data_IF_723053529433
#
_entry.id   IF_723053529433
#
_cell.length_a   1.000
_cell.length_b   1.000
_cell.length_c   1.000
_cell.angle_alpha   90.00
_cell.angle_beta   90.00
_cell.angle_gamma   90.00
#
_symmetry.space_group_name_H-M   'P 1'
#
loop_
_entity.id
_entity.type
_entity.pdbx_description
1 polymer ?
#
# COMPACT_ATOMS: atom_id res chain seq x y z
N UNK A 1 -6.42 -19.99 10.38
CA UNK A 1 -5.58 -18.81 10.04
C UNK A 1 -6.25 -18.12 8.50
N UNK A 2 -7.12 -18.95 7.52
CA UNK A 2 -7.34 -18.10 6.27
C UNK A 2 -8.88 -17.80 6.56
N UNK A 3 -9.41 -18.20 6.99
CA UNK A 3 -10.64 -18.13 7.09
C UNK A 3 -10.75 -16.91 8.04
N UNK A 4 -10.41 -16.44 8.67
CA UNK A 4 -10.02 -15.08 9.08
C UNK A 4 -9.96 -14.17 8.38
N UNK A 5 -8.96 -14.43 7.79
CA UNK A 5 -8.70 -13.33 7.02
C UNK A 5 -9.33 -13.02 6.00
N UNK A 6 -9.85 -13.87 5.76
CA UNK A 6 -10.82 -14.04 4.29
C UNK A 6 -11.73 -13.09 4.58
N UNK A 7 -12.59 -13.31 5.76
CA UNK A 7 -13.61 -12.66 6.47
C UNK A 7 -12.97 -11.35 6.86
N UNK A 8 -12.16 -10.71 7.22
CA UNK A 8 -11.77 -9.46 7.37
C UNK A 8 -11.77 -8.63 6.12
N UNK A 9 -11.07 -9.16 5.05
CA UNK A 9 -10.88 -8.68 3.49
C UNK A 9 -12.33 -8.60 2.93
N UNK A 10 -13.09 -9.55 3.23
CA UNK A 10 -14.52 -9.48 2.89
C UNK A 10 -15.00 -8.24 3.51
N UNK A 11 -15.25 -7.97 4.71
CA UNK A 11 -15.64 -6.86 5.45
C UNK A 11 -14.95 -5.83 5.24
N UNK A 12 -13.83 -5.70 4.74
CA UNK A 12 -13.51 -4.02 4.30
C UNK A 12 -14.15 -3.92 2.58
N UNK A 13 -14.22 -5.25 2.25
CA UNK A 13 -14.30 -4.62 0.68
C UNK A 13 -16.34 -4.53 0.70
N UNK A 14 -17.02 -5.06 1.92
CA UNK A 14 -18.39 -4.41 1.95
C UNK A 14 -17.95 -3.00 2.23
N UNK A 15 -17.70 -2.56 3.36
CA UNK A 15 -17.68 -1.34 4.07
C UNK A 15 -17.17 -0.30 2.75
N UNK A 16 -16.33 -0.74 1.80
CA UNK A 16 -16.47 0.23 0.85
C UNK A 16 -17.85 0.09 -0.17
N UNK A 17 -18.14 -0.62 -0.68
CA UNK A 17 -19.52 -1.01 -1.45
C UNK A 17 -20.50 -0.14 -0.46
N UNK A 18 -20.88 -0.46 0.45
CA UNK A 18 -21.70 0.53 1.29
C UNK A 18 -21.23 1.93 1.32
N UNK A 19 -20.58 2.52 1.52
CA UNK A 19 -19.59 4.11 1.16
C UNK A 19 -20.15 4.33 -0.46
N UNK A 20 -19.77 3.53 -1.16
CA UNK A 20 -19.61 4.02 -2.62
C UNK A 20 -21.30 3.69 -2.63
N UNK A 21 -22.57 3.17 -1.91
CA UNK A 21 -23.98 3.04 -2.26
C UNK A 21 -23.95 4.50 -1.94
N UNK A 22 -23.95 5.26 -0.51
CA UNK A 22 -24.21 6.41 -0.04
C UNK A 22 -23.71 7.80 -0.85
N UNK A 23 -22.51 7.65 -1.48
CA UNK A 23 -21.70 8.29 -2.22
C UNK A 23 -22.49 8.71 -3.46
N UNK A 24 -23.21 7.40 -4.26
CA UNK A 24 -23.89 7.64 -5.31
C UNK A 24 -25.19 8.07 -5.23
N UNK A 25 -25.86 8.23 -4.30
CA UNK A 25 -27.03 9.19 -4.05
C UNK A 25 -26.89 10.46 -3.99
N UNK A 26 -25.44 11.34 -3.73
CA UNK A 26 -25.14 12.96 -3.89
C UNK A 26 -24.98 12.77 -5.72
N UNK A 27 -24.25 11.50 -5.76
CA UNK A 27 -23.96 11.63 -7.24
C UNK A 27 -23.12 10.73 -7.95
N UNK A 28 -24.84 10.21 -8.79
CA UNK A 28 -25.23 8.83 -9.70
C UNK A 28 -24.21 8.75 -10.63
N UNK A 29 -23.86 9.50 -10.97
CA UNK A 29 -22.33 9.26 -12.10
C UNK A 29 -20.99 8.52 -11.70
N UNK A 30 -20.87 8.60 -9.87
CA UNK A 30 -19.84 7.85 -9.44
C UNK A 30 -19.65 6.37 -9.56
N UNK A 31 -18.87 6.03 -10.47
CA UNK A 31 -18.57 4.28 -10.54
C UNK A 31 -17.83 3.46 -9.60
N UNK A 32 -17.09 4.73 -9.04
CA UNK A 32 -15.99 3.48 -8.01
C UNK A 32 -15.20 4.40 -7.04
N UNK A 33 -14.80 4.15 -5.96
CA UNK A 33 -14.57 5.12 -4.94
C UNK A 33 -13.47 5.90 -5.24
N UNK A 34 -12.69 5.20 -6.02
CA UNK A 34 -11.46 6.10 -6.64
C UNK A 34 -11.67 7.59 -7.75
N UNK A 35 -12.99 7.34 -8.19
CA UNK A 35 -13.28 8.30 -9.08
C UNK A 35 -14.19 9.50 -8.23
N UNK A 36 -13.93 9.14 -6.86
CA UNK A 36 -14.66 10.28 -5.67
C UNK A 36 -13.75 11.41 -5.45
N UNK A 37 -14.39 12.72 -5.16
CA UNK A 37 -13.74 13.72 -4.69
C UNK A 37 -13.71 13.77 -3.71
N UNK A 38 -12.34 14.36 -3.01
CA UNK A 38 -12.60 14.75 -1.48
C UNK A 38 -13.63 15.38 -1.00
N UNK A 39 -14.06 16.48 -2.06
CA UNK A 39 -15.03 17.41 -1.22
C UNK A 39 -16.73 16.76 -1.33
N UNK A 40 -16.81 15.99 -2.13
CA UNK A 40 -17.86 14.94 -2.36
C UNK A 40 -17.84 14.14 -0.92
N UNK A 41 -16.68 13.11 -0.85
CA UNK A 41 -16.81 12.46 0.18
C UNK A 41 -17.08 13.41 1.81
N UNK A 42 -16.30 14.38 2.03
CA UNK A 42 -16.34 15.52 3.14
C UNK A 42 -18.58 15.99 3.18
N UNK A 43 -18.93 16.56 2.16
CA UNK A 43 -20.53 16.41 2.22
C UNK A 43 -21.30 15.48 2.67
N UNK A 44 -20.89 14.16 2.25
CA UNK A 44 -21.57 13.28 2.48
C UNK A 44 -21.52 12.51 3.76
N UNK A 45 -22.69 12.54 4.31
CA UNK A 45 -23.28 12.11 5.69
C UNK A 45 -23.46 10.60 5.45
N UNK A 46 -22.27 9.54 6.22
CA UNK A 46 -22.13 8.34 6.31
C UNK A 46 -21.22 7.97 8.18
N UNK A 47 -21.58 6.57 8.64
CA UNK A 47 -21.18 6.08 9.41
C UNK A 47 -19.39 6.56 9.37
N UNK A 48 -18.93 6.57 10.03
CA UNK A 48 -17.20 6.86 10.23
C UNK A 48 -15.97 5.75 9.79
N UNK A 49 -16.69 4.59 10.13
CA UNK A 49 -15.79 3.41 9.64
C UNK A 49 -15.90 3.80 8.15
N UNK A 50 -17.00 3.35 7.64
CA UNK A 50 -17.46 3.75 5.96
C UNK A 50 -16.49 5.02 5.41
N UNK A 51 -16.91 6.26 6.28
CA UNK A 51 -16.26 7.19 5.79
C UNK A 51 -14.35 7.23 5.58
N UNK A 52 -14.41 6.75 6.43
CA UNK A 52 -12.49 6.25 6.27
C UNK A 52 -12.17 5.00 5.25
N UNK A 53 -13.12 4.33 5.32
CA UNK A 53 -12.64 3.31 4.01
C UNK A 53 -12.63 3.54 2.76
N UNK A 54 -13.53 4.51 2.31
CA UNK A 54 -13.74 5.46 1.39
C UNK A 54 -13.03 6.63 1.45
N UNK A 55 -12.26 7.37 2.38
CA UNK A 55 -11.43 8.07 2.42
C UNK A 55 -9.90 7.45 2.02
N UNK A 56 -9.44 6.28 2.78
CA UNK A 56 -8.67 5.57 2.59
C UNK A 56 -8.15 5.79 0.83
N UNK A 57 -9.23 5.08 0.24
CA UNK A 57 -9.39 4.62 -1.82
C UNK A 57 -8.86 5.99 -2.34
N UNK A 58 -10.10 7.11 -1.70
CA UNK A 58 -9.57 8.49 -2.55
C UNK A 58 -8.25 9.16 -2.01
N UNK A 59 -8.19 8.49 -1.39
CA UNK A 59 -6.18 9.36 -0.96
C UNK A 59 -5.08 8.57 -1.46
N UNK A 60 -5.50 6.96 -1.52
CA UNK A 60 -4.80 6.70 -2.18
C UNK A 60 -4.96 6.74 -3.77
N UNK A 61 -5.50 6.66 -4.70
CA UNK A 61 -5.86 7.12 -5.72
C UNK A 61 -5.07 8.90 -6.32
N UNK A 62 -5.44 9.33 -4.94
CA UNK A 62 -4.31 10.78 -5.14
C UNK A 62 -2.83 10.48 -4.88
N UNK A 63 -2.62 9.60 -4.08
CA UNK A 63 -1.09 9.93 -3.81
C UNK A 63 -0.33 8.75 -5.00
N UNK A 64 -1.36 7.67 -5.93
CA UNK A 64 -0.84 7.29 -7.04
C UNK A 64 -0.34 7.95 -8.24
N UNK A 65 -1.17 9.44 -8.39
CA UNK A 65 -1.00 9.72 -9.54
C UNK A 65 -0.07 11.30 -8.95
N UNK A 66 -0.12 11.48 -7.93
CA UNK A 66 1.18 11.95 -7.28
C UNK A 66 2.91 11.49 -7.64
N UNK A 67 2.64 9.78 -7.18
CA UNK A 67 3.66 9.41 -7.41
C UNK A 67 4.15 9.33 -9.19
N UNK A 68 2.90 9.14 -10.25
CA UNK A 68 3.44 8.88 -11.52
C UNK A 68 3.77 10.39 -11.63
N UNK A 69 3.04 11.06 -11.46
CA UNK A 69 3.60 12.88 -12.29
C UNK A 69 5.16 13.28 -11.42
N UNK A 70 5.42 12.76 -9.89
CA UNK A 70 6.43 13.00 -9.33
C UNK A 70 7.27 12.05 -10.23
N UNK A 71 7.18 10.92 -10.59
CA UNK A 71 8.04 10.11 -11.17
C UNK A 71 8.62 10.95 -12.53
N UNK A 72 7.45 11.70 -13.30
CA UNK A 72 7.56 11.84 -14.63
C UNK A 72 8.17 13.40 -14.74
N UNK A 73 8.40 14.48 -13.84
CA UNK A 73 8.57 15.62 -13.40
C UNK A 73 9.95 15.49 -12.72
N UNK A 74 10.51 14.49 -12.39
CA UNK A 74 11.52 14.60 -11.64
C UNK A 74 11.86 14.46 -10.34
N UNK A 75 11.13 14.46 -9.24
CA UNK A 75 10.89 14.46 -8.22
C UNK A 75 12.00 13.75 -7.18
N UNK A 76 12.15 14.48 -6.27
CA UNK A 76 13.47 14.02 -5.70
C UNK A 76 12.78 12.77 -5.21
N UNK A 77 13.69 11.42 -4.75
CA UNK A 77 13.22 10.12 -4.98
C UNK A 77 12.63 10.01 -3.13
N UNK A 78 13.21 11.04 -2.21
CA UNK A 78 12.65 11.22 -0.67
C UNK A 78 10.65 11.31 -0.43
N UNK A 79 10.60 12.40 -1.78
CA UNK A 79 9.34 12.88 -1.55
C UNK A 79 8.68 12.03 -1.83
N UNK A 80 9.08 10.98 -3.06
CA UNK A 80 8.16 9.87 -3.84
C UNK A 80 7.88 8.99 -2.40
N UNK A 81 8.99 8.33 -1.87
CA UNK A 81 9.32 7.75 -0.44
C UNK A 81 8.48 7.94 0.43
N UNK A 82 8.55 9.12 1.15
CA UNK A 82 7.30 9.99 1.32
C UNK A 82 5.61 9.10 1.65
N UNK A 83 5.35 8.91 -0.16
CA UNK A 83 4.19 8.93 -0.33
C UNK A 83 3.72 7.25 0.20
N UNK A 84 4.63 6.43 0.02
CA UNK A 84 4.73 5.13 0.24
C UNK A 84 4.45 5.03 2.19
N UNK A 85 5.28 5.77 2.66
CA UNK A 85 5.26 6.02 4.01
C UNK A 85 3.27 6.58 4.31
N UNK A 86 3.13 7.52 3.64
CA UNK A 86 1.51 7.90 4.17
C UNK A 86 0.71 6.77 3.63
N UNK A 87 1.12 5.90 2.46
CA UNK A 87 0.18 4.92 1.79
C UNK A 87 0.31 3.88 3.32
N UNK A 88 1.35 3.30 4.23
CA UNK A 88 1.10 2.79 4.99
C UNK A 88 0.14 2.84 6.21
N UNK A 89 0.60 4.39 6.47
CA UNK A 89 -0.22 5.16 7.34
C UNK A 89 -1.79 4.81 7.16
N UNK A 90 -2.10 5.83 6.02
CA UNK A 90 -3.88 5.39 5.76
C UNK A 90 -4.41 3.69 5.78
N UNK A 91 -2.99 2.68 5.24
CA UNK A 91 -3.50 1.56 5.60
C UNK A 91 -4.19 0.90 6.95
N UNK A 92 -3.03 1.75 7.43
CA UNK A 92 -2.82 1.21 9.07
C UNK A 92 -4.10 1.85 9.79
N UNK A 93 -4.37 3.47 9.46
CA UNK A 93 -5.34 4.29 10.38
C UNK A 93 -6.85 4.34 9.71
N UNK A 94 -6.65 4.34 8.20
CA UNK A 94 -8.12 4.64 8.19
C UNK A 94 -8.54 3.27 7.19
N UNK A 95 -7.48 2.42 6.88
CA UNK A 95 -8.18 0.81 6.29
C UNK A 95 -8.55 -0.19 6.94
N UNK A 96 -7.52 0.33 8.02
CA UNK A 96 -7.51 -0.97 8.97
C UNK A 96 -7.04 -2.24 8.59
N UNK A 97 -6.00 -2.25 7.74
CA UNK A 97 -5.83 -3.55 7.54
C UNK A 97 -4.18 -3.82 7.26
N UNK A 98 -3.79 -3.41 8.26
CA UNK A 98 -2.23 -3.32 9.03
C UNK A 98 -2.50 -4.47 10.07
N UNK A 99 -1.31 -4.62 10.82
CA UNK A 99 -1.15 -5.05 12.20
C UNK A 99 -0.19 -4.61 12.98
N UNK A 100 0.15 -4.88 13.88
CA UNK A 100 1.18 -4.26 14.55
C UNK A 100 2.66 -4.24 14.35
N UNK A 101 2.24 -6.06 13.62
CA UNK A 101 4.06 -6.59 13.21
C UNK A 101 4.29 -5.83 12.24
N UNK A 102 3.46 -5.90 11.49
CA UNK A 102 3.82 -5.03 9.96
C UNK A 102 3.97 -3.58 9.91
N UNK A 103 3.43 -2.86 10.97
CA UNK A 103 3.46 -1.14 11.61
C UNK A 103 5.17 -1.39 11.97
N UNK A 104 5.22 -2.38 13.01
CA UNK A 104 6.56 -2.10 13.47
C UNK A 104 8.03 -2.51 12.41
N UNK A 105 7.41 -3.25 11.70
CA UNK A 105 8.37 -3.78 10.38
C UNK A 105 8.82 -2.09 9.45
N UNK A 106 7.30 -1.83 8.96
CA UNK A 106 8.12 -0.40 8.32
C UNK A 106 8.21 0.83 8.91
N UNK A 107 8.12 1.05 10.29
CA UNK A 107 8.88 1.81 11.15
C UNK A 107 10.24 1.43 11.34
N UNK A 108 10.77 0.43 11.48
CA UNK A 108 12.28 -0.26 11.21
C UNK A 108 12.81 0.37 9.88
N UNK A 109 11.96 -0.24 8.66
CA UNK A 109 12.60 0.37 7.44
C UNK A 109 12.68 2.11 7.38
N UNK A 110 11.43 2.98 7.33
CA UNK A 110 11.52 3.88 7.35
C UNK A 110 12.77 5.11 7.93
N UNK A 111 12.71 4.07 9.29
CA UNK A 111 14.13 4.75 9.80
C UNK A 111 15.83 3.95 9.57
N UNK A 112 16.21 3.80 8.29
CA UNK A 112 16.87 3.51 8.07
C UNK A 112 17.45 4.40 6.73
N UNK A 113 18.27 4.98 6.93
CA UNK A 113 18.70 5.93 5.88
C UNK A 113 19.18 5.42 4.78
N UNK A 114 19.07 4.42 4.42
CA UNK A 114 19.13 3.64 2.81
C UNK A 114 17.34 3.44 2.39
N UNK A 115 16.97 3.98 3.13
CA UNK A 115 15.59 3.30 2.72
C UNK A 115 14.34 5.20 2.45
N UNK A 116 13.93 4.69 1.03
CA UNK A 116 13.37 6.32 0.96
C UNK A 116 12.36 5.89 1.25
N UNK A 117 10.90 5.08 1.69
CA UNK A 117 10.29 5.11 1.96
C UNK A 117 9.70 3.24 2.14
N UNK A 118 8.26 2.90 2.78
CA UNK A 118 8.01 1.38 3.04
C UNK A 118 6.71 1.27 3.21
N UNK A 119 6.04 0.55 3.22
CA UNK A 119 4.58 0.77 2.94
C UNK A 119 4.06 -1.38 2.79
N UNK A 120 2.96 -1.47 3.68
CA UNK A 120 2.35 -3.23 3.37
C UNK A 120 2.25 -2.84 2.31
N UNK A 121 2.00 -4.56 1.56
CA UNK A 121 1.94 -4.84 0.45
C UNK A 121 0.52 -5.79 0.08
N UNK A 122 0.24 -5.82 -0.46
CA UNK A 122 -0.95 -7.28 -0.58
C UNK A 122 -2.63 -6.86 0.19
N UNK A 123 -3.31 -7.44 0.23
CA UNK A 123 -4.45 -7.36 1.01
C UNK A 123 -4.16 -7.23 2.50
N UNK A 124 -3.38 -7.01 3.11
CA UNK A 124 -3.06 -6.68 4.72
C UNK A 124 -3.11 -7.94 5.43
N UNK A 125 -3.84 -7.56 6.71
CA UNK A 125 -3.97 -8.53 7.80
C UNK A 125 -2.90 -9.69 8.15
N UNK A 126 -1.42 -9.45 7.65
CA UNK A 126 -0.50 -10.22 7.51
C UNK A 126 0.77 -10.19 6.41
N UNK A 127 1.06 -10.70 5.82
CA UNK A 127 1.83 -10.81 4.52
C UNK A 127 3.40 -10.28 4.75
N UNK A 128 3.47 -9.06 3.45
CA UNK A 128 4.49 -8.80 3.06
C UNK A 128 5.07 -7.01 3.73
N UNK A 129 5.60 -6.30 3.97
CA UNK A 129 6.52 -5.15 3.45
C UNK A 129 7.29 -5.01 2.76
N UNK A 130 7.00 -4.11 1.36
CA UNK A 130 7.73 -3.35 0.31
C UNK A 130 8.41 -1.80 0.75
N UNK A 131 10.03 -2.30 0.70
CA UNK A 131 10.70 -0.82 1.17
C UNK A 131 11.57 -0.69 -0.91
N UNK A 132 11.38 0.40 -0.60
CA UNK A 132 12.11 1.26 -1.70
C UNK A 132 13.11 1.93 -0.98
N UNK A 133 14.67 1.00 -1.71
CA UNK A 133 16.17 1.48 -0.82
C UNK A 133 16.54 1.88 -2.08
N UNK A 134 17.71 2.39 -1.17
CA UNK A 134 18.93 2.99 -2.22
C UNK A 134 19.89 1.95 -2.25
N UNK A 135 20.61 2.08 -3.59
CA UNK A 135 21.60 1.15 -3.91
C UNK A 135 22.66 0.71 -3.04
N UNK A 136 22.96 1.84 -1.63
CA UNK A 136 23.96 1.57 -0.71
C UNK A 136 23.35 0.51 0.34
N UNK A 137 21.61 -0.11 0.35
CA UNK A 137 20.51 -1.14 1.35
C UNK A 137 21.32 -2.41 1.13
N UNK A 138 21.82 -2.87 2.06
CA UNK A 138 23.06 -3.98 1.89
C UNK A 138 21.93 -5.66 2.99
N UNK A 139 22.64 -6.59 2.37
CA UNK A 139 21.93 -7.84 3.04
C UNK A 139 22.18 -7.71 4.89
N UNK A 140 23.34 -7.09 5.02
CA UNK A 140 23.57 -6.68 6.49
C UNK A 140 22.45 -5.84 7.42
N UNK A 141 22.02 -4.41 6.16
CA UNK A 141 21.06 -3.73 7.06
C UNK A 141 19.51 -4.23 7.30
N UNK A 142 19.12 -5.51 5.64
CA UNK A 142 18.19 -6.50 5.99
C UNK A 142 18.49 -7.10 7.09
N UNK A 143 19.42 -7.93 7.76
CA UNK A 143 19.64 -9.07 8.75
C UNK A 143 19.47 -8.19 9.84
N UNK A 144 20.28 -6.76 10.15
CA UNK A 144 19.99 -6.26 10.89
C UNK A 144 18.74 -6.09 11.55
N UNK A 145 17.95 -4.98 10.90
CA UNK A 145 15.73 -5.46 10.68
C UNK A 145 15.41 -6.16 11.52
N UNK A 146 16.05 -7.65 10.22
CA UNK A 146 15.04 -8.48 11.03
C UNK A 146 15.79 -9.60 12.37
N UNK A 147 16.38 -8.89 12.79
CA UNK A 147 17.18 -9.24 13.98
C UNK A 147 16.59 -8.22 15.41
N UNK A 148 16.37 -7.48 14.48
CA UNK A 148 15.75 -6.32 15.87
C UNK A 148 13.61 -7.06 15.55
N UNK A 149 13.71 -7.06 14.74
CA UNK A 149 12.21 -7.55 14.54
C UNK A 149 12.00 -8.48 15.11
N UNK A 150 13.19 -9.69 15.38
CA UNK A 150 12.86 -10.85 15.96
C UNK A 150 12.77 -10.76 17.49
N UNK A 151 13.45 -9.85 18.26
CA UNK A 151 13.43 -9.68 19.30
C UNK A 151 12.05 -9.49 19.80
N UNK A 152 11.33 -8.56 19.35
CA UNK A 152 10.01 -8.02 19.92
C UNK A 152 8.63 -9.10 19.24
N UNK A 153 9.11 -10.11 18.25
CA UNK A 153 8.01 -10.62 17.81
C UNK A 153 8.42 -12.13 17.34
N UNK A 154 9.47 -12.67 18.09
CA UNK A 154 9.98 -14.04 18.15
C UNK A 154 9.44 -14.33 16.93
N UNK A 155 9.69 -13.73 15.77
CA UNK A 155 9.82 -13.71 14.34
C UNK A 155 11.22 -13.33 13.22
N UNK A 156 11.50 -14.63 12.99
CA UNK A 156 12.40 -13.81 11.58
C UNK A 156 12.04 -13.26 10.38
N UNK A 157 12.10 -11.79 10.10
CA UNK A 157 11.03 -12.18 8.32
C UNK A 157 12.17 -12.81 7.45
N UNK A 158 12.17 -13.34 6.46
CA UNK A 158 12.66 -13.35 5.26
C UNK A 158 12.29 -11.97 4.57
N UNK A 159 13.32 -11.65 3.56
CA UNK A 159 13.56 -10.52 2.34
C UNK A 159 13.98 -11.22 1.20
N UNK A 160 13.68 -10.46 0.42
CA UNK A 160 13.45 -10.78 -0.89
C UNK A 160 14.33 -9.33 -1.92
N UNK A 161 15.78 -8.84 -2.42
CA UNK A 161 15.68 -7.73 -3.02
C UNK A 161 15.36 -7.93 -4.71
N UNK A 162 15.04 -7.02 -5.06
CA UNK A 162 14.52 -7.45 -6.77
C UNK A 162 14.82 -5.92 -7.28
N UNK A 163 14.91 -5.36 -8.68
CA UNK A 163 15.01 -4.69 -9.65
C UNK A 163 13.57 -4.68 -9.92
N UNK A 164 13.18 -3.26 -10.26
CA UNK A 164 12.19 -2.99 -11.36
C UNK A 164 12.36 -3.41 -12.61
N UNK A 165 11.02 -4.16 -13.53
CA UNK A 165 11.44 -4.73 -14.61
C UNK A 165 10.25 -4.41 -15.42
N UNK A 166 10.74 -5.10 -16.92
CA UNK A 166 9.81 -4.33 -17.90
C UNK A 166 8.22 -5.20 -17.68
N UNK A 167 7.11 -4.56 -17.90
CA UNK A 167 5.45 -5.17 -17.38
C UNK A 167 5.41 -6.53 -18.26
N UNK A 168 4.17 -7.05 -17.50
CA UNK A 168 4.03 -8.23 -17.79
C UNK A 168 4.20 -8.57 -19.71
N UNK A 169 4.79 -9.62 -20.40
CA UNK A 169 4.92 -9.72 -21.62
C UNK A 169 4.56 -11.24 -22.06
N UNK A 170 4.24 -11.17 -23.66
CA UNK A 170 4.32 -12.63 -23.94
C UNK A 170 4.84 -13.09 -23.98
N UNK A 171 5.01 -15.00 -23.32
CA UNK A 171 6.52 -15.37 -23.84
C UNK A 171 6.13 -16.11 -25.99
N UNK A 172 6.69 -16.11 -26.33
CA UNK A 172 6.77 -16.87 -28.00
C UNK A 172 7.20 -17.87 -27.56
N UNK A 173 6.97 -19.13 -27.78
CA UNK A 173 8.01 -20.12 -27.53
C UNK A 173 8.15 -20.93 -28.93
N UNK A 174 7.84 -20.24 -30.08
CA UNK A 174 8.43 -20.18 -31.56
C UNK A 174 9.77 -19.45 -31.77
N UNK A 175 9.36 -18.59 -31.16
CA UNK A 175 10.89 -17.28 -31.47
C UNK A 175 11.62 -16.65 -30.32
N UNK A 176 10.99 -17.96 -29.15
CA UNK A 176 12.13 -17.95 -27.95
C UNK A 176 12.39 -16.44 -27.54
N UNK A 177 11.37 -15.77 -27.24
CA UNK A 177 11.08 -14.20 -27.05
C UNK A 177 10.23 -13.96 -26.69
N UNK A 178 10.24 -12.37 -25.95
CA UNK A 178 9.20 -12.14 -25.22
C UNK A 178 8.76 -11.07 -25.91
N UNK A 179 7.72 -10.64 -26.20
CA UNK A 179 7.02 -9.79 -27.02
C UNK A 179 6.19 -9.44 -25.79
N UNK A 180 6.60 -7.63 -26.13
CA UNK A 180 5.35 -6.75 -25.36
C UNK A 180 4.22 -6.08 -25.98
#
# INVERSE_FOLDING_TARGET
KHDLVDSLYGTRNQECMDALSLLKKNDSSLECLANCSVALLEQTEMPENLKNRARHVVEEQERVNQFIEGLKSGKEVNELGALLNASHQSSSNLFENSLPQLDYLVDLLSNTEEVHGARLTGGGFGGAVLAWTTNKFSEKHATSIAQTYEKNWQYFPGFHSFLPSNGACYYNPLDKRFIS
#
